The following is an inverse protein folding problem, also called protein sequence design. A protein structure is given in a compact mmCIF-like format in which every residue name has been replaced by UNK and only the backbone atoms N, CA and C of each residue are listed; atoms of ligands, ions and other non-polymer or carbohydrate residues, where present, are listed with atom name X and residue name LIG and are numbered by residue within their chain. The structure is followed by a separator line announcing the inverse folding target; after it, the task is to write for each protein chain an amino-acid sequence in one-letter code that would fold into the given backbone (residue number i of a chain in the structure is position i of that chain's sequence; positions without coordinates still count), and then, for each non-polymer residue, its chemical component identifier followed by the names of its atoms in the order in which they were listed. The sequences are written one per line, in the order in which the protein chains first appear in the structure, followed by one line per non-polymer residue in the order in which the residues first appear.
data_IF_753459800829
#
_entry.id   IF_753459800829
#
_cell.length_a   1.000
_cell.length_b   1.000
_cell.length_c   1.000
_cell.angle_alpha   90.00
_cell.angle_beta   90.00
_cell.angle_gamma   90.00
#
_symmetry.space_group_name_H-M   'P 1'
#
loop_
_entity.id
_entity.type
_entity.pdbx_description
1 polymer ?
#
# COMPACT_ATOMS: atom_id res chain seq x y z
N UNK A 1 -5.19 6.44 14.18
CA UNK A 1 -4.53 5.49 13.14
C UNK A 1 -3.19 6.68 12.45
N UNK A 2 -2.64 5.83 11.28
CA UNK A 2 -1.74 6.21 10.37
C UNK A 2 -2.35 6.67 9.25
N UNK A 3 -2.18 7.64 8.58
CA UNK A 3 -2.63 7.91 7.65
C UNK A 3 -1.75 7.98 6.06
N UNK A 4 -2.04 7.24 5.10
CA UNK A 4 -1.78 7.47 3.89
C UNK A 4 -1.89 8.93 3.13
N UNK A 5 -0.51 9.44 2.83
CA UNK A 5 -0.70 10.79 2.21
C UNK A 5 -1.55 10.01 0.52
N UNK A 6 -2.20 10.83 -0.05
CA UNK A 6 -3.56 10.75 -1.01
C UNK A 6 -2.86 10.41 -1.98
N UNK A 7 -1.42 11.15 -2.35
CA UNK A 7 -0.50 10.88 -3.85
C UNK A 7 0.26 9.50 -3.54
N UNK A 8 0.27 8.85 -2.58
CA UNK A 8 0.85 7.90 -2.62
C UNK A 8 0.15 6.35 -2.08
N UNK A 9 -1.19 6.98 -2.20
CA UNK A 9 -1.99 5.80 -2.15
C UNK A 9 -2.49 4.80 -3.45
N UNK A 10 -2.22 5.50 -5.02
CA UNK A 10 -1.95 4.36 -5.89
C UNK A 10 -0.71 4.00 -5.95
N UNK A 11 0.49 4.70 -6.06
CA UNK A 11 1.53 3.88 -6.11
C UNK A 11 1.39 2.70 -5.12
N UNK A 12 1.39 2.61 -4.02
CA UNK A 12 0.99 1.93 -2.64
C UNK A 12 0.30 0.58 -3.00
N UNK A 13 -1.28 1.04 -3.78
CA UNK A 13 -2.01 0.00 -4.48
C UNK A 13 -1.49 -1.24 -5.52
N UNK A 14 -0.68 -0.05 -6.34
CA UNK A 14 0.59 -0.94 -7.41
C UNK A 14 1.24 -1.77 -6.82
N UNK A 15 1.90 -1.13 -6.20
CA UNK A 15 3.57 -2.47 -4.83
C UNK A 15 2.78 -2.78 -4.31
N UNK A 16 1.46 -2.83 -3.71
CA UNK A 16 0.95 -4.35 -3.09
C UNK A 16 0.87 -5.54 -4.11
N UNK A 17 -0.02 -4.95 -5.95
CA UNK A 17 -0.04 -5.87 -6.74
C UNK A 17 1.05 -6.63 -7.24
N UNK A 18 2.19 -5.78 -7.53
CA UNK A 18 3.44 -6.44 -7.36
C UNK A 18 4.05 -6.89 -6.90
N UNK A 19 3.60 -7.28 -5.09
CA UNK A 19 4.51 -7.76 -4.46
C UNK A 19 3.47 -8.98 -4.02
N UNK A 20 2.42 -9.23 -4.70
CA UNK A 20 1.85 -10.31 -4.73
C UNK A 20 0.74 -10.81 -3.98
N UNK A 21 0.13 -9.21 -3.54
CA UNK A 21 -1.21 -9.41 -2.67
C UNK A 21 -2.26 -9.71 -3.86
N UNK A 22 -2.97 -9.57 -3.23
CA UNK A 22 -4.36 -9.60 -4.01
C UNK A 22 -5.45 -8.37 -3.76
N UNK A 23 -6.44 -7.87 -3.82
CA UNK A 23 -7.30 -7.25 -3.23
C UNK A 23 -8.55 -6.29 -3.68
N UNK A 24 -9.44 -5.79 -2.57
CA UNK A 24 -10.83 -5.69 -3.43
C UNK A 24 -10.80 -3.66 -3.26
N UNK A 25 -10.84 -2.54 -4.10
CA UNK A 25 -11.28 -2.25 -3.78
C UNK A 25 -12.43 -1.66 -4.33
N UNK A 26 -13.80 -0.53 -3.06
CA UNK A 26 -14.76 -0.43 -3.23
C UNK A 26 -14.81 1.54 -2.57
N UNK A 27 -14.60 2.38 -3.67
CA UNK A 27 -14.60 3.57 -3.15
C UNK A 27 -13.59 3.66 -2.35
N UNK A 28 -13.75 4.11 -1.26
CA UNK A 28 -13.30 4.85 -0.35
C UNK A 28 -12.15 3.47 0.67
N UNK A 29 -12.96 2.32 0.26
CA UNK A 29 -12.49 1.28 1.50
C UNK A 29 -11.15 0.06 0.66
N UNK A 30 -10.27 0.12 0.82
CA UNK A 30 -9.34 -0.92 -0.01
C UNK A 30 -9.39 -2.08 1.02
N UNK A 31 -9.39 -3.75 1.02
CA UNK A 31 -8.82 -4.40 1.45
C UNK A 31 -7.68 -5.18 0.74
N UNK A 32 -6.39 -5.91 1.17
CA UNK A 32 -5.56 -6.66 0.50
C UNK A 32 -5.28 -8.00 1.49
N UNK A 33 -4.91 -9.05 0.39
CA UNK A 33 -4.17 -9.99 1.33
C UNK A 33 -3.00 -10.28 0.50
N UNK A 34 -2.21 -11.61 1.34
CA UNK A 34 -1.40 -12.36 0.99
C UNK A 34 -1.26 -13.51 1.34
N UNK A 35 -0.74 -14.76 1.14
CA UNK A 35 -1.02 -15.71 1.99
C UNK A 35 0.14 -15.89 2.89
N UNK A 36 0.16 -16.05 4.47
CA UNK A 36 0.97 -16.12 5.60
C UNK A 36 0.60 -14.47 6.29
N UNK A 37 0.52 -14.02 5.49
CA UNK A 37 0.49 -11.98 6.04
C UNK A 37 -1.31 -11.98 6.63
N UNK A 38 -1.42 -11.22 7.41
CA UNK A 38 -2.72 -10.55 7.73
C UNK A 38 -3.30 -9.40 7.27
N UNK A 39 -4.53 -9.61 6.77
CA UNK A 39 -5.27 -8.70 5.79
C UNK A 39 -5.02 -7.49 6.31
N UNK A 40 -4.89 -6.45 5.29
CA UNK A 40 -4.44 -4.77 5.76
C UNK A 40 -5.65 -4.46 4.57
N UNK A 41 -5.98 -3.00 5.27
CA UNK A 41 -6.97 -2.46 5.12
C UNK A 41 -6.48 -0.63 4.75
N UNK A 42 -7.19 -0.40 4.47
CA UNK A 42 -7.27 1.38 3.72
C UNK A 42 -9.06 1.65 3.70
N UNK A 43 -9.12 2.78 4.98
CA UNK A 43 -10.86 3.30 4.68
C UNK A 43 -10.19 4.57 4.88
N UNK A 44 -10.60 5.24 3.79
CA UNK A 44 -10.40 6.88 3.11
C UNK A 44 -8.82 6.32 2.73
N UNK A 45 -8.00 7.54 3.90
CA UNK A 45 -6.56 6.99 3.84
C UNK A 45 -6.36 6.61 5.33
N UNK A 46 -7.03 5.95 6.26
CA UNK A 46 -6.92 5.31 7.54
C UNK A 46 -6.37 3.99 7.45
N UNK A 47 -5.12 3.73 7.98
CA UNK A 47 -4.66 2.27 7.98
C UNK A 47 -5.14 1.71 8.83
N UNK A 48 -5.47 -0.01 8.88
CA UNK A 48 -5.82 -0.91 10.06
C UNK A 48 -3.86 -0.97 10.33
N UNK A 49 -4.03 -1.69 11.71
CA UNK A 49 -2.62 -1.89 12.20
C UNK A 49 -1.28 -2.71 11.33
N UNK A 50 -2.10 -3.67 11.15
CA UNK A 50 -1.23 -5.00 9.65
C UNK A 50 -0.45 -3.79 8.62
N UNK A 51 -1.85 -2.68 8.24
CA UNK A 51 -0.97 -2.43 7.16
C UNK A 51 0.40 -1.38 6.93
N UNK A 52 0.10 -0.63 7.97
CA UNK A 52 1.14 -0.05 9.16
C UNK A 52 2.56 -0.69 8.27
N UNK A 53 2.95 -2.13 9.20
CA UNK A 53 4.28 -2.27 8.77
C UNK A 53 4.45 -2.75 7.35
N UNK A 54 3.28 -2.65 6.49
CA UNK A 54 3.82 -3.11 4.95
C UNK A 54 3.92 -1.40 4.20
N UNK A 55 3.20 -0.47 4.88
CA UNK A 55 3.15 0.80 4.00
C UNK A 55 4.83 1.45 4.25
N UNK A 56 5.09 1.10 5.65
CA UNK A 56 6.65 1.53 5.88
C UNK A 56 7.42 0.69 4.98
N UNK A 57 7.48 0.03 4.25
CA UNK A 57 8.35 -0.84 4.12
C UNK A 57 8.23 -0.54 2.47
N UNK A 58 7.13 0.21 1.96
CA UNK A 58 7.12 0.66 0.88
C UNK A 58 7.29 1.97 0.73
N UNK A 59 7.42 2.85 1.90
CA UNK A 59 8.26 3.91 2.26
C UNK A 59 9.27 3.80 2.23
N UNK A 60 10.29 2.82 2.61
CA UNK A 60 11.58 2.51 2.42
C UNK A 60 11.99 2.52 1.00
N UNK A 61 11.56 1.89 0.20
CA UNK A 61 12.07 1.57 -0.92
C UNK A 61 11.90 2.96 -1.38
N UNK A 62 10.53 3.62 -1.63
CA UNK A 62 10.12 4.66 -2.35
C UNK A 62 11.36 5.67 -1.88
N UNK A 63 12.12 5.89 -0.34
CA UNK A 63 12.84 6.85 0.03
C UNK A 63 14.23 6.49 -0.60
N UNK A 64 14.87 5.27 -0.78
CA UNK A 64 15.68 4.89 -1.25
C UNK A 64 15.99 5.36 -2.68
N UNK A 65 14.97 5.49 -3.59
CA UNK A 65 14.86 5.32 -4.99
C UNK A 65 14.46 6.03 -5.92
N UNK A 66 13.13 6.99 -5.24
CA UNK A 66 13.08 7.78 -5.11
C UNK A 66 12.12 8.03 -6.52
N UNK A 67 12.07 8.96 -7.96
CA UNK A 67 10.94 8.50 -8.59
C UNK A 67 11.19 7.06 -9.39
N UNK A 68 12.09 6.80 -9.94
CA UNK A 68 12.32 5.41 -10.79
C UNK A 68 11.62 4.52 -10.25
N UNK A 69 11.54 4.50 -8.94
CA UNK A 69 10.59 3.31 -8.17
C UNK A 69 9.40 3.41 -8.50
N UNK A 70 8.60 5.17 -8.59
CA UNK A 70 7.31 5.12 -8.65
C UNK A 70 7.57 4.89 -9.91
N UNK A 71 8.10 5.29 -10.89
CA UNK A 71 7.92 4.90 -12.37
C UNK A 71 7.59 3.56 -12.72
N UNK A 72 8.38 2.77 -12.06
CA UNK A 72 8.32 0.66 -11.87
C UNK A 72 7.05 0.41 -11.52
N UNK A 73 6.17 1.35 -10.96
CA UNK A 73 4.90 0.93 -10.07
C UNK A 73 4.09 1.83 -11.04
N UNK A 74 4.10 2.16 -12.37
CA UNK A 74 3.14 2.69 -13.12
C UNK A 74 2.78 2.03 -13.90
#
# INVERSE_FOLDING_TARGET
MKVIPLNLLIPFRNWLVKNGYRGVNRGDHMTAWKPKHKQIEIIGLQMNKPCQPVFKTFLGQYLEHGKEFLEDLA
#
